data_IF_156299387937
#
_entry.id   IF_156299387937
#
_cell.length_a   1.000
_cell.length_b   1.000
_cell.length_c   1.000
_cell.angle_alpha   90.00
_cell.angle_beta   90.00
_cell.angle_gamma   90.00
#
_symmetry.space_group_name_H-M   'P 1'
#
loop_
_entity.id
_entity.type
_entity.pdbx_description
1 polymer ?
#
# COMPACT_ATOMS: atom_id res chain seq x y z
N UNK A 1 16.63 42.04 -35.14
CA UNK A 1 14.70 41.89 -35.79
C UNK A 1 14.12 40.81 -35.81
N UNK A 2 15.18 40.12 -36.82
CA UNK A 2 14.84 38.17 -36.96
C UNK A 2 14.87 37.50 -35.93
N UNK A 3 15.42 37.16 -35.17
CA UNK A 3 15.60 36.35 -33.47
C UNK A 3 14.06 36.50 -32.72
N UNK A 4 13.58 37.80 -32.77
CA UNK A 4 12.38 37.89 -32.24
C UNK A 4 10.94 36.94 -32.56
N UNK A 5 11.14 36.89 -33.86
CA UNK A 5 9.83 35.56 -34.55
C UNK A 5 9.60 34.66 -34.60
N UNK A 6 11.16 33.64 -34.62
CA UNK A 6 11.58 32.86 -34.03
C UNK A 6 11.50 32.30 -32.39
N UNK A 7 11.59 33.26 -31.80
CA UNK A 7 11.03 33.15 -30.54
C UNK A 7 9.83 32.80 -30.04
N UNK A 8 9.04 33.70 -30.50
CA UNK A 8 7.84 33.60 -30.49
C UNK A 8 6.93 32.21 -30.47
N UNK A 9 7.07 31.70 -31.66
CA UNK A 9 6.73 30.06 -31.98
C UNK A 9 7.24 29.26 -30.77
N UNK A 10 8.18 29.44 -30.45
CA UNK A 10 8.92 27.97 -29.56
C UNK A 10 8.56 28.53 -28.35
N UNK A 11 8.26 29.97 -27.82
CA UNK A 11 7.74 29.48 -26.70
C UNK A 11 6.33 29.44 -26.23
N UNK A 12 5.50 29.85 -27.17
CA UNK A 12 3.99 28.82 -28.15
C UNK A 12 3.96 28.14 -27.33
N UNK A 13 4.53 26.69 -27.98
CA UNK A 13 5.03 25.50 -27.94
C UNK A 13 5.65 25.13 -26.42
N UNK A 14 6.45 25.60 -25.78
CA UNK A 14 6.79 25.87 -24.36
C UNK A 14 5.94 26.15 -23.31
N UNK A 15 5.10 26.63 -23.66
CA UNK A 15 3.85 26.64 -22.90
C UNK A 15 2.90 25.81 -23.19
N UNK A 16 2.79 25.31 -24.26
CA UNK A 16 1.62 24.30 -23.90
C UNK A 16 2.17 23.03 -23.71
N UNK A 17 3.29 22.67 -23.73
CA UNK A 17 4.01 22.25 -23.48
C UNK A 17 3.88 21.91 -21.59
N UNK A 18 4.43 22.64 -20.94
CA UNK A 18 4.49 23.31 -20.05
C UNK A 18 3.00 23.18 -18.68
N UNK A 19 2.07 23.49 -20.00
CA UNK A 19 0.48 22.90 -19.31
C UNK A 19 0.30 21.61 -19.46
N UNK A 20 0.59 21.14 -20.20
CA UNK A 20 0.61 19.05 -20.28
C UNK A 20 1.81 18.99 -19.00
N UNK A 21 2.71 19.30 -18.93
CA UNK A 21 3.72 18.38 -17.75
C UNK A 21 3.26 18.28 -16.75
N UNK A 22 2.35 20.28 -16.26
CA UNK A 22 1.59 20.24 -15.24
C UNK A 22 0.47 19.67 -15.02
N UNK A 23 -0.29 19.57 -16.05
CA UNK A 23 -1.49 18.69 -15.76
C UNK A 23 -0.79 17.25 -15.64
N UNK A 24 0.03 16.79 -15.94
CA UNK A 24 0.41 15.29 -15.53
C UNK A 24 1.17 14.97 -14.29
N UNK A 25 1.94 16.18 -13.53
CA UNK A 25 2.36 16.68 -12.86
C UNK A 25 1.13 16.62 -11.40
N UNK A 26 -0.05 17.29 -11.92
CA UNK A 26 -1.50 17.58 -10.29
C UNK A 26 -2.09 16.37 -10.86
N UNK A 27 -2.07 15.04 -11.33
CA UNK A 27 -2.67 13.83 -11.20
C UNK A 27 -1.65 13.03 -11.23
N UNK A 28 -0.45 12.89 -11.17
CA UNK A 28 0.23 11.96 -10.14
C UNK A 28 0.40 12.68 -9.38
N UNK A 29 0.97 13.30 -8.91
CA UNK A 29 1.25 13.96 -7.52
C UNK A 29 0.15 13.27 -6.36
N UNK A 30 -0.72 13.62 -6.40
CA UNK A 30 -2.22 13.20 -5.74
C UNK A 30 -2.42 11.57 -5.11
N UNK A 31 -1.76 11.00 -6.46
CA UNK A 31 -1.88 9.20 -6.66
C UNK A 31 -0.87 8.87 -6.01
N UNK A 32 0.72 9.56 -6.17
CA UNK A 32 1.55 9.05 -5.33
C UNK A 32 1.85 9.19 -4.00
N UNK A 33 0.77 10.23 -3.35
CA UNK A 33 0.61 11.16 -2.54
C UNK A 33 0.07 9.84 -1.54
N UNK A 34 -1.50 9.32 -2.19
CA UNK A 34 -1.96 8.77 -1.74
C UNK A 34 -1.15 7.03 -1.43
N UNK A 35 -0.31 6.39 -2.09
CA UNK A 35 -0.08 5.05 -2.27
C UNK A 35 1.10 5.08 -1.58
N UNK A 36 1.49 6.15 -1.37
CA UNK A 36 2.92 6.60 -0.20
C UNK A 36 1.79 6.47 1.14
N UNK A 37 0.48 7.01 1.58
CA UNK A 37 -0.28 7.10 2.53
C UNK A 37 -0.31 5.58 2.77
N UNK A 38 -1.04 4.90 1.89
CA UNK A 38 -1.30 3.52 2.04
C UNK A 38 -0.21 2.64 2.38
N UNK A 39 0.78 2.58 2.21
CA UNK A 39 1.87 2.19 2.53
C UNK A 39 2.21 2.62 4.04
N UNK A 40 2.39 3.43 4.19
CA UNK A 40 2.77 3.86 6.01
C UNK A 40 1.77 3.43 6.62
N UNK A 41 0.39 3.63 6.20
CA UNK A 41 -0.71 3.08 7.23
C UNK A 41 -0.44 1.24 7.17
N UNK A 42 -0.08 0.73 6.37
CA UNK A 42 -0.27 -0.80 6.33
C UNK A 42 1.36 -1.20 6.69
N UNK A 43 2.41 -0.58 6.76
CA UNK A 43 3.79 -0.73 7.50
C UNK A 43 3.39 -0.59 8.72
N UNK A 44 3.13 0.38 9.25
CA UNK A 44 2.42 0.76 10.63
C UNK A 44 1.54 -0.19 11.35
N UNK A 45 0.60 -0.55 10.54
CA UNK A 45 -0.21 -2.30 10.82
C UNK A 45 0.20 -3.39 11.60
N UNK A 46 1.18 -3.37 10.28
CA UNK A 46 2.05 -4.92 10.55
C UNK A 46 2.77 -4.12 12.01
N UNK A 47 3.87 -3.38 12.02
CA UNK A 47 4.70 -3.00 13.40
C UNK A 47 3.72 -3.25 14.59
N UNK A 48 2.54 -3.07 14.32
CA UNK A 48 1.50 -2.73 15.86
C UNK A 48 1.11 -4.35 15.74
N UNK A 49 0.34 -5.08 15.18
CA UNK A 49 0.20 -6.37 14.97
C UNK A 49 1.15 -7.05 15.49
N UNK A 50 2.66 -7.12 14.73
CA UNK A 50 3.93 -7.92 16.00
C UNK A 50 3.73 -7.07 17.38
N UNK A 51 3.63 -6.03 17.81
CA UNK A 51 3.89 -6.07 19.03
C UNK A 51 2.19 -6.12 20.26
N UNK A 52 1.45 -6.34 19.38
CA UNK A 52 -0.30 -7.14 20.06
C UNK A 52 0.29 -8.65 19.99
N UNK A 53 0.77 -9.00 19.43
CA UNK A 53 1.35 -9.96 18.94
C UNK A 53 2.01 -10.78 20.57
N UNK A 54 3.24 -9.48 20.42
CA UNK A 54 4.21 -9.76 21.59
C UNK A 54 3.93 -9.84 22.92
N UNK A 55 2.87 -8.98 23.08
CA UNK A 55 1.97 -8.60 24.07
C UNK A 55 0.85 -10.10 24.54
N UNK A 56 0.31 -9.98 23.55
CA UNK A 56 -0.64 -11.23 23.88
C UNK A 56 0.22 -12.60 24.38
N UNK A 57 1.28 -13.04 23.81
CA UNK A 57 2.49 -14.06 23.99
C UNK A 57 2.76 -14.03 25.44
N UNK A 58 2.99 -12.96 25.66
CA UNK A 58 3.63 -12.60 27.06
C UNK A 58 2.21 -12.61 28.39
N UNK A 59 1.41 -12.48 27.84
CA UNK A 59 -0.28 -12.76 28.84
C UNK A 59 -0.45 -14.12 28.54
N UNK A 60 0.05 -14.76 27.68
CA UNK A 60 -0.32 -16.03 27.64
C UNK A 60 0.54 -16.74 28.72
N UNK A 61 2.11 -16.80 28.38
CA UNK A 61 3.15 -16.98 29.15
C UNK A 61 2.57 -16.81 30.62
N UNK A 62 1.93 -16.09 31.03
CA UNK A 62 2.07 -15.27 32.59
C UNK A 62 0.88 -16.05 33.58
N UNK A 63 -0.33 -16.08 32.24
CA UNK A 63 -1.52 -17.01 32.79
C UNK A 63 -0.93 -18.50 32.79
N UNK A 64 -0.44 -19.21 31.97
CA UNK A 64 0.12 -20.71 31.93
C UNK A 64 0.91 -20.59 33.02
N UNK A 65 1.53 -19.66 33.38
CA UNK A 65 2.45 -19.84 34.61
C UNK A 65 1.51 -20.66 36.12
N UNK A 66 0.97 -20.56 35.91
CA UNK A 66 -0.50 -20.94 37.31
C UNK A 66 -0.45 -22.35 37.11
N UNK A 67 -0.44 -22.58 35.90
CA UNK A 67 -0.40 -24.53 35.60
C UNK A 67 0.68 -24.86 37.03
N UNK A 68 1.93 -24.44 36.19
CA UNK A 68 3.10 -25.60 37.16
C UNK A 68 2.91 -24.61 38.99
N UNK A 69 2.42 -23.73 39.39
CA UNK A 69 2.39 -22.92 40.61
C UNK A 69 1.54 -23.70 41.10
N UNK A 70 0.49 -24.34 40.80
CA UNK A 70 -0.90 -25.35 41.04
C UNK A 70 -0.62 -26.29 41.58
N UNK A 71 0.32 -26.86 40.52
CA UNK A 71 0.86 -28.36 40.63
C UNK A 71 1.61 -28.10 42.15
N UNK A 72 2.53 -27.31 41.87
CA UNK A 72 3.67 -27.07 43.07
C UNK A 72 2.57 -27.22 44.44
N UNK A 73 1.75 -26.33 44.76
CA UNK A 73 1.13 -25.83 45.87
C UNK A 73 -0.05 -26.73 46.57
N UNK A 74 -0.87 -28.06 45.03
CA UNK A 74 -1.01 -29.27 45.04
C UNK A 74 -0.50 -30.23 45.70
N UNK A 75 1.39 -30.69 45.42
CA UNK A 75 1.86 -31.46 45.33
C UNK A 75 1.69 -31.69 46.54
N UNK A 76 2.02 -33.75 46.78
CA UNK A 76 2.52 -34.34 47.41
C UNK A 76 4.17 -34.28 47.95
N UNK A 77 4.41 -34.65 48.79
CA UNK A 77 6.08 -34.62 49.25
C UNK A 77 6.91 -34.94 48.42
N UNK A 78 6.36 -36.48 47.60
CA UNK A 78 7.28 -36.91 46.38
C UNK A 78 7.58 -36.33 45.19
N UNK A 79 6.57 -35.51 44.80
CA UNK A 79 6.74 -35.20 43.93
C UNK A 79 7.00 -33.08 44.01
N UNK A 80 6.85 -33.12 45.03
CA UNK A 80 7.63 -31.72 45.02
C UNK A 80 8.44 -30.74 44.51
N UNK A 81 9.74 -31.49 44.80
CA UNK A 81 10.94 -31.27 43.98
C UNK A 81 11.46 -31.40 42.38
N UNK A 82 10.24 -31.87 42.37
CA UNK A 82 10.16 -32.05 40.80
C UNK A 82 8.90 -31.02 40.22
N UNK A 83 7.97 -30.40 40.69
CA UNK A 83 7.28 -29.00 40.50
C UNK A 83 7.98 -27.76 40.73
N UNK A 84 8.43 -27.79 42.17
CA UNK A 84 9.42 -26.35 42.27
C UNK A 84 10.64 -26.03 40.61
N UNK A 85 11.36 -27.86 40.00
CA UNK A 85 11.99 -27.44 39.14
C UNK A 85 11.16 -27.19 37.79
N UNK A 86 10.10 -27.79 37.82
CA UNK A 86 9.11 -27.36 36.58
C UNK A 86 8.75 -25.75 36.49
N UNK A 87 7.90 -25.48 37.65
CA UNK A 87 7.66 -24.07 38.09
C UNK A 87 9.11 -22.90 37.63
N UNK A 88 10.31 -23.07 38.33
CA UNK A 88 11.91 -22.37 37.85
C UNK A 88 11.89 -22.54 36.84
N UNK A 89 11.74 -23.28 35.69
CA UNK A 89 12.52 -23.52 34.64
C UNK A 89 11.16 -22.91 33.51
N UNK A 90 9.82 -22.78 34.01
CA UNK A 90 8.60 -22.32 33.34
C UNK A 90 8.66 -20.31 33.66
N UNK A 91 9.03 -20.20 34.82
CA UNK A 91 9.24 -19.06 34.86
C UNK A 91 10.43 -18.09 34.32
N UNK A 92 11.29 -18.99 33.86
CA UNK A 92 12.56 -18.43 32.84
C UNK A 92 12.04 -18.06 31.60
N UNK A 93 11.20 -18.86 31.15
CA UNK A 93 10.31 -18.31 29.84
C UNK A 93 9.49 -17.03 29.84
N UNK A 94 8.77 -17.36 30.67
CA UNK A 94 8.00 -15.78 31.17
C UNK A 94 9.00 -14.53 31.14
N UNK A 95 10.01 -14.59 32.07
CA UNK A 95 10.60 -13.41 32.17
C UNK A 95 11.65 -13.13 31.07
N UNK A 96 11.94 -14.23 30.08
CA UNK A 96 12.62 -14.12 28.26
C UNK A 96 11.28 -13.17 27.36
N UNK A 97 10.52 -13.83 27.46
CA UNK A 97 9.26 -13.34 26.89
C UNK A 97 8.99 -11.78 27.48
N UNK A 98 8.89 -11.42 28.79
CA UNK A 98 8.80 -9.97 29.33
C UNK A 98 9.92 -9.22 28.82
N UNK A 99 11.24 -9.41 28.71
CA UNK A 99 11.92 -8.48 28.23
C UNK A 99 12.03 -8.54 26.70
N UNK A 100 11.89 -9.60 25.64
CA UNK A 100 11.62 -9.58 24.49
C UNK A 100 10.33 -8.58 24.08
N UNK A 101 9.09 -8.70 25.34
CA UNK A 101 7.83 -7.74 24.37
C UNK A 101 8.62 -6.56 24.89
N UNK A 102 8.76 -6.05 25.62
CA UNK A 102 9.56 -4.77 26.13
C UNK A 102 10.54 -4.16 25.14
N UNK A 103 11.62 -4.88 24.37
CA UNK A 103 12.30 -4.55 23.08
C UNK A 103 11.18 -4.31 21.92
N UNK A 104 10.20 -5.11 21.66
CA UNK A 104 9.41 -4.94 21.04
C UNK A 104 8.68 -3.55 20.61
N UNK A 105 7.82 -3.38 21.68
CA UNK A 105 7.14 -1.88 22.28
C UNK A 105 8.03 -0.79 22.08
N UNK A 106 9.16 -1.01 22.49
CA UNK A 106 10.52 0.21 22.76
C UNK A 106 10.67 0.52 21.00
N UNK A 107 10.89 -0.72 20.17
CA UNK A 107 10.88 0.09 19.36
C UNK A 107 9.62 -0.35 17.92
N UNK A 108 8.45 -0.43 18.28
CA UNK A 108 7.43 -0.39 17.49
C UNK A 108 6.45 1.53 17.42
N UNK A 109 7.51 1.90 17.88
CA UNK A 109 7.19 3.86 17.39
C UNK A 109 5.87 3.69 17.77
N UNK A 110 4.62 3.58 18.58
CA UNK A 110 3.61 3.42 18.78
C UNK A 110 3.50 4.94 19.73
N UNK A 111 2.74 5.79 19.19
CA UNK A 111 2.70 6.97 19.84
C UNK A 111 1.87 6.75 20.98
N UNK A 112 2.38 7.76 21.98
CA UNK A 112 1.80 8.02 23.43
C UNK A 112 1.44 6.43 24.13
N UNK A 113 2.58 5.33 23.76
CA UNK A 113 2.32 4.35 24.63
C UNK A 113 2.44 4.36 26.03
N UNK A 114 1.96 3.79 27.20
CA UNK A 114 1.74 3.79 28.63
C UNK A 114 3.32 2.89 29.31
N UNK A 115 4.35 3.25 28.91
CA UNK A 115 5.32 2.21 29.43
C UNK A 115 5.16 2.10 30.76
N UNK A 116 4.54 2.76 31.62
CA UNK A 116 4.71 2.63 33.16
C UNK A 116 3.38 1.67 33.55
N UNK A 117 2.64 0.86 32.58
CA UNK A 117 2.27 -0.49 32.44
C UNK A 117 2.87 -1.37 32.65
N UNK A 118 3.88 -1.64 31.94
CA UNK A 118 4.82 -2.40 31.77
C UNK A 118 5.48 -2.50 33.38
N UNK A 119 5.85 -1.57 33.79
CA UNK A 119 6.58 -2.09 35.04
C UNK A 119 5.12 -2.14 36.27
N UNK A 120 4.16 -1.65 36.11
CA UNK A 120 3.04 -2.52 37.06
C UNK A 120 2.96 -3.84 36.84
N UNK A 121 3.05 -4.64 35.57
CA UNK A 121 2.89 -5.60 35.76
C UNK A 121 3.93 -6.54 35.80
N UNK A 122 5.12 -5.99 36.17
CA UNK A 122 6.25 -7.01 36.70
C UNK A 122 6.10 -6.82 38.06
N UNK A 123 5.68 -5.44 38.52
CA UNK A 123 5.51 -5.50 40.37
C UNK A 123 4.50 -6.76 40.57
N UNK A 124 3.37 -6.62 39.69
CA UNK A 124 1.88 -7.59 40.01
C UNK A 124 2.84 -8.75 39.69
N UNK A 125 3.99 -9.64 38.56
CA UNK A 125 4.26 -10.90 38.67
C UNK A 125 4.87 -11.47 39.81
N UNK A 126 5.37 -10.02 40.05
CA UNK A 126 6.97 -10.22 41.55
C UNK A 126 5.31 -10.47 42.36
N UNK A 127 4.52 -9.98 42.73
CA UNK A 127 3.85 -10.33 44.15
C UNK A 127 3.39 -11.33 43.79
N UNK A 128 2.60 -11.84 42.26
CA UNK A 128 2.04 -13.28 42.66
C UNK A 128 3.37 -14.25 42.25
N UNK A 129 4.19 -14.58 42.18
CA UNK A 129 5.11 -15.09 42.26
C UNK A 129 6.06 -15.59 43.97
N UNK A 130 5.79 -14.36 44.50
CA UNK A 130 6.08 -14.36 46.37
C UNK A 130 5.38 -14.98 47.08
N UNK A 131 4.27 -14.67 46.80
CA UNK A 131 2.89 -15.24 47.58
C UNK A 131 2.72 -17.10 47.44
N UNK A 132 3.18 -17.57 45.78
CA UNK A 132 3.07 -19.02 45.82
C UNK A 132 4.53 -19.55 46.03
N UNK A 133 5.53 -18.62 46.20
CA UNK A 133 6.75 -18.77 46.87
C UNK A 133 6.25 -19.23 48.56
N UNK A 134 6.04 -18.52 49.24
CA UNK A 134 5.69 -18.30 50.55
C UNK A 134 4.61 -19.32 51.05
N UNK A 135 3.54 -19.18 49.84
CA UNK A 135 2.75 -20.88 50.22
C UNK A 135 3.59 -21.73 50.33
N UNK A 136 4.38 -22.36 49.40
CA UNK A 136 5.20 -23.50 49.43
C UNK A 136 6.56 -23.70 49.96
N UNK A 137 6.77 -22.12 50.86
CA UNK A 137 7.41 -22.75 52.03
C UNK A 137 6.79 -23.31 53.15
N UNK A 138 5.62 -22.54 53.60
CA UNK A 138 4.73 -23.03 54.67
C UNK A 138 5.40 -24.77 54.77
N UNK A 139 5.32 -25.21 56.23
CA UNK A 139 5.17 -26.46 56.66
C UNK A 139 3.96 -26.71 56.55
N UNK A 140 3.55 -28.34 55.84
CA UNK A 140 2.86 -28.99 55.52
C UNK A 140 1.25 -28.73 56.71
N UNK A 141 1.79 -28.43 57.87
CA UNK A 141 0.56 -28.78 58.64
C UNK A 141 0.10 -27.29 58.92
N UNK A 142 0.51 -26.24 58.33
CA UNK A 142 0.14 -25.11 58.06
C UNK A 142 -0.15 -24.69 56.47
N UNK A 143 -0.22 -25.47 55.61
CA UNK A 143 -0.84 -25.24 54.46
C UNK A 143 -2.12 -25.23 54.42
N UNK A 144 -3.11 -24.62 54.22
CA UNK A 144 -4.45 -24.74 53.85
C UNK A 144 -5.56 -24.14 52.63
N UNK A 145 -6.47 -24.21 52.07
CA UNK A 145 -6.87 -24.23 51.25
C UNK A 145 -7.57 -22.43 51.40
N UNK A 146 -7.42 -21.97 51.91
CA UNK A 146 -7.57 -20.87 52.04
C UNK A 146 -6.35 -19.53 51.76
N UNK A 147 -5.01 -19.79 52.43
CA UNK A 147 -3.96 -19.81 51.89
C UNK A 147 -3.04 -19.77 50.49
N UNK A 148 -3.68 -20.85 49.86
CA UNK A 148 -3.74 -21.47 48.49
C UNK A 148 -4.84 -20.51 47.62
N UNK A 149 -6.13 -20.27 48.00
CA UNK A 149 -6.68 -19.78 47.01
C UNK A 149 -6.34 -18.38 47.01
N UNK A 150 -5.68 -17.50 48.32
CA UNK A 150 -5.13 -16.01 48.08
C UNK A 150 -3.59 -15.66 47.06
N UNK A 151 -2.70 -16.96 47.43
CA UNK A 151 -1.96 -17.09 46.38
C UNK A 151 -2.37 -16.87 45.19
N UNK A 152 -3.65 -17.89 44.53
CA UNK A 152 -3.96 -18.22 43.14
C UNK A 152 -4.34 -16.69 42.51
N UNK A 153 -4.76 -15.93 43.48
CA UNK A 153 -5.73 -14.95 43.47
C UNK A 153 -4.54 -13.61 43.13
N UNK A 154 -3.63 -13.66 44.06
CA UNK A 154 -2.33 -12.83 43.98
C UNK A 154 -1.74 -13.12 41.99
N UNK A 155 -1.81 -14.06 41.49
CA UNK A 155 -1.14 -14.06 40.39
C UNK A 155 -2.23 -13.96 39.17
N UNK A 156 -3.79 -14.01 39.23
CA UNK A 156 -5.03 -13.33 38.26
C UNK A 156 -4.15 -12.24 38.35
N UNK A 157 -3.52 -11.02 39.04
CA UNK A 157 -3.41 -9.32 39.26
C UNK A 157 -2.57 -9.88 38.43
N UNK A 158 -1.41 -10.37 38.22
CA UNK A 158 -0.55 -10.06 37.07
C UNK A 158 -0.86 -10.35 35.47
N UNK A 159 -1.92 -11.23 35.42
CA UNK A 159 -2.90 -11.26 34.43
C UNK A 159 -3.24 -10.18 34.04
N UNK A 160 -4.25 -9.94 34.39
CA UNK A 160 -5.05 -8.04 34.64
C UNK A 160 -3.86 -7.27 34.38
N UNK A 161 -3.14 -7.08 34.45
CA UNK A 161 -1.82 -6.43 34.42
C UNK A 161 -1.42 -6.51 33.03
N UNK A 162 -0.82 -7.55 32.36
CA UNK A 162 -0.57 -8.28 30.96
C UNK A 162 -2.18 -7.14 30.11
N UNK A 163 -3.17 -7.65 30.39
CA UNK A 163 -4.31 -7.03 29.52
C UNK A 163 -4.65 -5.90 29.75
N UNK A 164 -4.05 -4.90 30.57
CA UNK A 164 -4.03 -3.38 30.59
C UNK A 164 -2.87 -3.32 29.64
N UNK A 165 -1.91 -3.52 29.44
CA UNK A 165 -0.80 -3.61 28.79
C UNK A 165 -1.46 -3.62 27.12
N UNK A 166 -2.31 -5.04 27.14
CA UNK A 166 -2.79 -4.96 25.81
C UNK A 166 -4.17 -4.27 24.98
N UNK A 167 -4.53 -3.02 26.08
CA UNK A 167 -5.65 -2.59 25.84
C UNK A 167 -5.14 -1.43 25.21
N UNK A 168 -4.10 -1.09 25.97
CA UNK A 168 -3.32 0.11 26.05
C UNK A 168 -2.57 0.15 24.49
N UNK A 169 -1.85 -0.55 24.12
CA UNK A 169 -1.66 -1.11 22.85
C UNK A 169 -2.28 -1.18 21.45
N UNK A 170 -3.77 -1.59 21.81
CA UNK A 170 -4.94 -1.47 20.97
C UNK A 170 -5.50 -0.28 20.71
N UNK A 171 -5.56 0.71 21.76
CA UNK A 171 -5.82 2.20 21.90
C UNK A 171 -5.04 2.92 21.44
N UNK A 172 -3.55 2.58 21.37
CA UNK A 172 -2.79 3.53 20.31
C UNK A 172 -2.58 3.23 19.01
N UNK A 173 -2.70 2.42 18.85
CA UNK A 173 -2.84 2.09 17.67
C UNK A 173 -3.80 2.57 16.42
N UNK A 174 -2.90 2.89 15.45
CA UNK A 174 -3.49 3.78 14.18
C UNK A 174 -3.69 3.14 13.24
N UNK A 175 -3.56 2.05 13.23
CA UNK A 175 -3.58 0.87 12.38
C UNK A 175 -5.33 0.17 11.92
N UNK A 176 -6.41 0.97 13.13
CA UNK A 176 -7.77 0.58 13.04
C UNK A 176 -8.52 0.29 11.62
N UNK A 177 -8.25 1.56 10.70
CA UNK A 177 -8.97 1.81 9.36
C UNK A 177 -7.91 0.90 8.35
N UNK A 178 -7.08 -0.08 8.66
CA UNK A 178 -7.17 -1.17 7.62
C UNK A 178 -7.64 -2.37 7.48
N UNK A 179 -7.24 -3.09 6.48
CA UNK A 179 -7.63 -4.52 6.46
C UNK A 179 -7.30 -5.42 7.53
N UNK A 180 -6.61 -5.17 8.74
CA UNK A 180 -6.19 -5.87 9.50
C UNK A 180 -6.53 -5.40 11.18
N UNK A 181 -7.70 -4.09 10.98
CA UNK A 181 -8.23 -4.01 11.88
C UNK A 181 -9.12 -4.86 12.84
N UNK A 182 -9.99 -5.92 12.62
CA UNK A 182 -10.45 -6.87 12.96
C UNK A 182 -9.94 -7.76 13.64
N UNK A 183 -8.28 -7.96 13.58
CA UNK A 183 -7.79 -8.83 14.39
C UNK A 183 -6.95 -8.45 15.78
N UNK A 184 -7.35 -6.44 16.03
CA UNK A 184 -7.09 -6.12 17.20
C UNK A 184 -8.04 -6.64 18.04
N UNK A 185 -9.49 -6.80 18.04
CA UNK A 185 -10.41 -7.22 18.63
C UNK A 185 -10.57 -8.38 18.93
N UNK A 186 -9.90 -9.39 18.08
CA UNK A 186 -10.21 -10.93 17.96
C UNK A 186 -8.83 -11.36 18.86
N UNK A 187 -7.85 -10.56 18.91
CA UNK A 187 -6.90 -11.13 19.99
C UNK A 187 -7.00 -10.97 21.21
N UNK A 188 -7.69 -9.57 21.12
CA UNK A 188 -8.18 -9.39 22.71
C UNK A 188 -9.03 -10.08 23.40
N UNK A 189 -10.34 -10.31 22.56
CA UNK A 189 -11.42 -11.37 23.28
C UNK A 189 -10.31 -12.70 23.25
N UNK A 190 -9.74 -13.54 22.37
CA UNK A 190 -8.77 -14.46 22.49
C UNK A 190 -8.31 -14.41 23.70
N UNK A 191 -7.23 -13.39 23.96
CA UNK A 191 -6.41 -13.74 25.55
C UNK A 191 -7.58 -13.36 26.24
N UNK A 192 -8.78 -13.14 26.73
CA UNK A 192 -9.63 -13.00 27.53
C UNK A 192 -10.31 -14.43 27.56
N UNK A 193 -10.51 -14.84 26.83
CA UNK A 193 -10.79 -16.55 26.78
C UNK A 193 -10.11 -17.43 27.14
N UNK A 194 -8.90 -17.71 27.09
CA UNK A 194 -7.96 -18.30 27.10
C UNK A 194 -7.35 -18.06 28.91
N UNK A 195 -7.73 -16.99 29.20
CA UNK A 195 -7.09 -16.51 30.45
C UNK A 195 -8.77 -17.06 31.44
N UNK A 196 -9.99 -16.37 30.98
CA UNK A 196 -10.88 -17.29 31.97
C UNK A 196 -10.85 -18.79 31.81
N UNK A 197 -10.65 -19.28 30.35
CA UNK A 197 -10.59 -20.69 30.87
C UNK A 197 -9.34 -21.12 31.41
N UNK A 198 -8.28 -20.44 31.70
CA UNK A 198 -7.28 -21.20 32.76
C UNK A 198 -7.83 -20.96 34.35
N UNK A 199 -8.84 -19.67 34.67
CA UNK A 199 -9.10 -19.42 35.72
C UNK A 199 -10.25 -20.47 36.19
N UNK A 200 -11.15 -21.00 35.52
CA UNK A 200 -11.97 -22.10 35.53
C UNK A 200 -11.67 -23.17 36.33
N UNK A 201 -10.73 -23.79 36.37
CA UNK A 201 -9.95 -24.47 36.89
C UNK A 201 -9.47 -24.06 38.32
N UNK A 202 -8.96 -22.98 37.98
CA UNK A 202 -8.01 -22.37 39.50
C UNK A 202 -8.87 -21.89 40.48
N UNK A 203 -10.12 -21.48 39.82
CA UNK A 203 -11.61 -20.77 41.25
C UNK A 203 -11.37 -22.25 42.58
N UNK A 204 -11.59 -23.16 41.63
CA UNK A 204 -11.98 -24.57 42.55
C UNK A 204 -10.65 -25.13 43.14
N UNK A 205 -9.61 -24.88 42.55
CA UNK A 205 -8.21 -25.61 42.37
C UNK A 205 -7.79 -25.82 44.22
N UNK A 206 -7.68 -24.60 45.06
CA UNK A 206 -7.51 -24.70 46.60
C UNK A 206 -8.54 -25.88 47.45
N UNK A 207 -9.72 -25.95 47.01
CA UNK A 207 -10.32 -26.57 48.04
C UNK A 207 -10.40 -28.35 47.75
N UNK A 208 -10.13 -28.34 46.11
CA UNK A 208 -10.08 -29.64 45.55
C UNK A 208 -8.72 -30.59 46.61
N UNK A 209 -7.75 -29.36 46.04
CA UNK A 209 -6.28 -30.48 47.17
C UNK A 209 -6.24 -30.38 48.04
N UNK A 210 -7.30 -29.59 49.44
CA UNK A 210 -7.27 -29.72 50.43
C UNK A 210 -8.50 -30.67 50.85
N UNK A 211 -9.43 -31.28 49.90
CA UNK A 211 -10.71 -31.98 49.83
C UNK A 211 -11.73 -31.47 50.95
N UNK A 212 -11.56 -30.05 50.93
CA UNK A 212 -12.83 -29.29 51.75
C UNK A 212 -13.97 -28.42 50.71
N UNK A 213 -15.05 -28.46 50.97
CA UNK A 213 -16.26 -27.55 50.48
C UNK A 213 -15.85 -26.65 50.01
N UNK A 214 -16.26 -26.67 48.81
CA UNK A 214 -15.87 -25.08 48.51
C UNK A 214 -16.35 -24.09 48.58
N UNK A 215 -16.43 -23.25 48.97
CA UNK A 215 -16.91 -21.53 49.55
C UNK A 215 -17.95 -21.16 48.39
N UNK A 216 -18.87 -20.47 49.14
CA UNK A 216 -20.03 -19.49 48.10
C UNK A 216 -19.36 -18.86 46.94
N UNK A 217 -18.29 -18.44 47.52
CA UNK A 217 -17.58 -16.98 47.15
C UNK A 217 -16.63 -17.41 45.91
N UNK A 218 -16.27 -18.65 46.09
CA UNK A 218 -15.28 -19.49 45.27
C UNK A 218 -16.40 -20.13 43.67
N UNK A 219 -17.53 -20.55 44.34
CA UNK A 219 -18.58 -21.25 43.04
C UNK A 219 -19.43 -20.15 42.45
N UNK A 220 -19.44 -18.79 42.95
CA UNK A 220 -19.59 -17.58 42.64
C UNK A 220 -18.75 -16.96 41.58
N UNK A 221 -17.33 -17.04 41.78
CA UNK A 221 -16.63 -16.92 40.90
C UNK A 221 -16.39 -18.04 39.49
N UNK A 222 -16.84 -19.05 39.64
CA UNK A 222 -16.48 -20.75 38.92
C UNK A 222 -17.76 -20.12 38.05
N UNK A 223 -18.89 -19.53 38.39
CA UNK A 223 -20.07 -20.07 37.75
C UNK A 223 -19.96 -18.53 36.77
N UNK A 224 -19.74 -17.61 37.11
CA UNK A 224 -19.06 -16.43 36.67
C UNK A 224 -18.05 -16.52 35.49
N UNK A 225 -17.17 -17.02 35.69
CA UNK A 225 -15.83 -17.36 34.98
C UNK A 225 -16.41 -18.48 33.67
N UNK A 226 -17.53 -19.24 33.90
CA UNK A 226 -18.29 -19.91 33.16
C UNK A 226 -18.83 -19.37 31.87
N UNK A 227 -19.89 -18.25 32.58
CA UNK A 227 -20.69 -17.24 31.97
C UNK A 227 -19.50 -16.55 31.07
N UNK A 228 -18.42 -16.17 31.49
CA UNK A 228 -17.60 -15.24 30.99
C UNK A 228 -16.95 -15.92 29.41
N UNK A 229 -16.70 -17.69 29.89
CA UNK A 229 -15.91 -18.16 29.16
C UNK A 229 -17.23 -18.46 27.85
N UNK A 230 -18.20 -19.01 27.96
CA UNK A 230 -19.64 -18.65 26.88
C UNK A 230 -19.29 -17.56 26.44
N UNK A 231 -19.68 -16.71 26.77
CA UNK A 231 -19.96 -14.89 26.22
C UNK A 231 -19.09 -14.96 25.47
N UNK A 232 -17.73 -14.74 25.67
CA UNK A 232 -16.50 -14.81 24.69
C UNK A 232 -16.73 -15.42 23.56
N UNK A 233 -17.08 -16.92 23.95
CA UNK A 233 -17.10 -17.74 22.51
C UNK A 233 -17.75 -17.56 21.51
N UNK A 234 -18.79 -17.01 21.99
CA UNK A 234 -20.33 -16.68 21.35
C UNK A 234 -19.44 -15.33 20.34
N UNK A 235 -18.89 -14.32 21.43
CA UNK A 235 -18.57 -13.26 20.24
C UNK A 235 -17.34 -13.66 19.40
N UNK A 236 -16.40 -14.53 19.41
CA UNK A 236 -15.12 -14.97 18.43
C UNK A 236 -16.31 -15.38 17.31
N UNK A 237 -16.74 -16.32 17.69
CA UNK A 237 -18.01 -16.91 16.46
C UNK A 237 -18.21 -16.02 15.86
N UNK A 238 -18.96 -15.32 16.40
CA UNK A 238 -19.83 -13.73 15.81
C UNK A 238 -19.35 -12.71 14.78
N UNK A 239 -18.09 -12.47 15.20
CA UNK A 239 -16.94 -10.95 14.93
C UNK A 239 -16.08 -12.23 14.32
N UNK A 240 -15.80 -13.48 13.75
CA UNK A 240 -14.86 -14.01 12.72
C UNK A 240 -15.41 -13.44 11.29
N UNK A 241 -14.82 -12.80 10.34
CA UNK A 241 -15.63 -12.73 8.99
C UNK A 241 -15.36 -13.78 8.19
N UNK A 242 -16.57 -14.02 7.78
CA UNK A 242 -16.25 -15.60 6.96
C UNK A 242 -15.06 -15.65 6.31
N UNK A 243 -14.77 -14.86 5.46
CA UNK A 243 -13.30 -14.64 4.11
C UNK A 243 -12.48 -14.94 5.17
N UNK A 244 -11.99 -15.34 6.05
CA UNK A 244 -10.66 -15.33 7.04
C UNK A 244 -11.35 -16.50 7.44
N UNK A 245 -12.37 -17.73 7.89
CA UNK A 245 -12.65 -18.63 8.26
C UNK A 245 -12.31 -19.77 7.34
N UNK A 246 -11.01 -19.87 7.34
CA UNK A 246 -9.99 -20.81 6.84
C UNK A 246 -10.31 -22.07 7.19
N UNK A 247 -10.06 -23.21 6.54
CA UNK A 247 -10.54 -24.72 7.46
C UNK A 247 -9.44 -25.35 8.28
N UNK A 248 -8.19 -24.74 8.34
CA UNK A 248 -7.56 -24.40 9.96
C UNK A 248 -8.31 -24.00 10.59
N UNK A 249 -8.92 -22.95 10.41
CA UNK A 249 -9.85 -22.00 11.85
C UNK A 249 -10.71 -23.23 11.75
N UNK A 250 -11.57 -23.76 11.39
CA UNK A 250 -12.88 -24.52 11.53
C UNK A 250 -12.38 -25.39 12.63
N UNK A 251 -11.48 -25.80 11.69
CA UNK A 251 -10.82 -27.74 12.68
C UNK A 251 -10.22 -27.44 14.27
N UNK A 252 -9.86 -25.73 14.52
CA UNK A 252 -9.36 -25.59 15.89
C UNK A 252 -10.64 -24.94 16.36
N UNK A 253 -11.36 -24.10 15.89
CA UNK A 253 -12.56 -23.51 16.54
C UNK A 253 -13.08 -24.93 17.40
N UNK A 254 -13.72 -26.07 16.14
CA UNK A 254 -14.43 -27.11 16.44
C UNK A 254 -14.13 -27.59 17.17
N UNK A 255 -12.32 -27.90 17.61
CA UNK A 255 -11.69 -28.49 18.57
C UNK A 255 -12.05 -27.88 20.26
N UNK A 256 -11.43 -26.85 20.02
CA UNK A 256 -12.10 -25.63 21.21
C UNK A 256 -13.50 -25.90 21.81
N UNK A 257 -14.38 -25.71 20.77
CA UNK A 257 -15.78 -26.31 21.17
C UNK A 257 -15.98 -28.00 22.01
N UNK A 258 -15.13 -28.85 21.46
CA UNK A 258 -15.84 -30.43 21.42
C UNK A 258 -15.12 -30.49 22.48
N UNK A 259 -13.69 -30.04 23.16
CA UNK A 259 -12.36 -30.26 23.94
C UNK A 259 -12.66 -29.63 25.35
N UNK A 260 -12.64 -28.25 25.13
CA UNK A 260 -12.70 -27.70 25.83
C UNK A 260 -13.72 -27.34 26.64
N UNK A 261 -15.16 -26.50 25.69
CA UNK A 261 -16.46 -26.46 26.19
C UNK A 261 -17.36 -27.24 26.71
N UNK A 262 -17.59 -28.52 26.16
CA UNK A 262 -18.59 -29.50 25.90
C UNK A 262 -17.60 -30.41 27.05
N UNK A 263 -16.04 -30.81 26.85
CA UNK A 263 -15.78 -31.56 28.25
C UNK A 263 -14.85 -31.20 29.30
N UNK A 264 -13.89 -30.10 28.67
CA UNK A 264 -13.08 -29.42 29.86
C UNK A 264 -14.02 -28.66 31.17
N UNK A 265 -15.32 -27.88 30.33
CA UNK A 265 -15.70 -27.41 31.74
C UNK A 265 -17.18 -28.15 32.67
N UNK A 266 -16.97 -29.25 32.00
CA UNK A 266 -17.98 -30.26 32.84
C UNK A 266 -17.14 -31.01 33.68
N UNK A 267 -15.45 -30.52 33.78
CA UNK A 267 -14.81 -31.89 34.93
C UNK A 267 -15.29 -30.30 35.97
N UNK A 268 -15.07 -28.75 35.89
CA UNK A 268 -15.32 -27.97 36.57
C UNK A 268 -16.87 -28.35 37.53
N UNK A 269 -17.66 -28.53 36.60
CA UNK A 269 -19.04 -28.13 37.11
C UNK A 269 -19.78 -29.90 37.67
N UNK A 270 -18.79 -30.81 37.17
CA UNK A 270 -18.67 -32.04 38.30
C UNK A 270 -17.91 -31.82 39.68
N UNK A 271 -17.00 -31.05 39.86
CA UNK A 271 -16.19 -30.78 41.45
C UNK A 271 -17.32 -30.00 42.13
N UNK A 272 -17.86 -28.81 41.18
CA UNK A 272 -18.71 -28.08 42.20
C UNK A 272 -20.15 -28.86 42.83
N UNK A 273 -20.49 -29.59 41.59
CA UNK A 273 -21.85 -30.07 42.02
C UNK A 273 -21.22 -31.42 43.24
N UNK A 274 -20.11 -31.93 43.11
CA UNK A 274 -19.24 -32.98 44.07
C UNK A 274 -19.43 -32.13 45.63
N UNK A 275 -18.51 -30.89 45.77
CA UNK A 275 -18.75 -30.03 46.86
C UNK A 275 -20.09 -29.68 47.25
N UNK A 276 -21.03 -29.20 46.42
CA UNK A 276 -22.60 -29.00 46.98
C UNK A 276 -23.03 -30.18 47.58
N UNK A 277 -22.77 -31.30 46.68
CA UNK A 277 -23.98 -32.19 47.51
C UNK A 277 -22.62 -33.17 48.70
N UNK A 278 -21.56 -32.64 49.69
CA UNK A 278 -20.94 -33.31 50.20
C UNK A 278 -20.61 -34.47 49.75
N UNK A 279 -20.41 -34.50 48.62
CA UNK A 279 -19.41 -36.00 47.69
C UNK A 279 -17.81 -35.49 47.83
N UNK A 280 -16.78 -36.84 47.98
CA UNK A 280 -15.62 -36.78 47.55
C UNK A 280 -15.22 -36.12 46.68
N UNK A 281 -14.12 -35.88 45.87
CA UNK A 281 -13.78 -34.91 44.90
C UNK A 281 -13.39 -36.29 44.56
N UNK A 282 -13.45 -36.37 42.95
CA UNK A 282 -13.01 -37.74 41.84
C UNK A 282 -11.63 -37.19 41.56
N UNK A 283 -11.10 -36.22 41.65
CA UNK A 283 -9.67 -35.80 40.97
C UNK A 283 -9.09 -35.09 42.44
N UNK A 284 -7.58 -35.27 42.39
CA UNK A 284 -6.55 -34.78 43.05
C UNK A 284 -6.74 -33.45 42.86
N UNK A 285 -5.70 -32.06 43.44
CA UNK A 285 -5.72 -30.78 42.81
C UNK A 285 -4.56 -31.00 41.53
N UNK A 286 -3.65 -32.07 41.40
CA UNK A 286 -2.34 -31.92 40.69
C UNK A 286 -3.48 -32.46 39.47
N UNK A 287 -4.11 -33.32 39.23
CA UNK A 287 -5.02 -34.36 38.74
C UNK A 287 -5.69 -33.05 37.87
N UNK A 288 -6.57 -32.37 38.26
CA UNK A 288 -7.51 -31.32 37.81
C UNK A 288 -6.54 -30.50 36.97
N UNK A 289 -5.46 -29.48 37.46
CA UNK A 289 -4.64 -29.39 36.58
C UNK A 289 -4.20 -29.83 35.79
N UNK A 290 -3.80 -31.15 35.58
CA UNK A 290 -3.48 -31.71 33.85
C UNK A 290 -4.28 -32.31 33.42
N UNK A 291 -5.49 -32.53 33.86
CA UNK A 291 -6.99 -32.62 33.20
C UNK A 291 -7.59 -31.80 32.14
N UNK A 292 -6.86 -29.85 33.35
CA UNK A 292 -7.90 -28.97 32.31
C UNK A 292 -6.66 -28.53 31.42
N UNK A 293 -5.52 -28.55 31.36
CA UNK A 293 -4.21 -27.88 30.69
C UNK A 293 -4.29 -28.99 29.59
N UNK A 294 -4.30 -30.46 29.58
CA UNK A 294 -4.79 -30.77 28.30
C UNK A 294 -5.93 -30.52 27.22
N UNK A 295 -7.30 -30.18 27.82
CA UNK A 295 -8.41 -29.21 27.23
C UNK A 295 -8.25 -28.01 26.62
N UNK A 296 -7.60 -27.27 27.79
CA UNK A 296 -7.38 -25.84 27.67
C UNK A 296 -6.07 -25.76 26.38
N UNK A 297 -5.17 -26.79 25.89
CA UNK A 297 -4.65 -26.45 24.70
C UNK A 297 -4.90 -26.09 23.60
N UNK A 298 -6.38 -26.61 23.30
CA UNK A 298 -6.70 -26.22 22.13
C UNK A 298 -7.34 -24.82 21.80
N UNK A 299 -7.45 -23.90 23.12
CA UNK A 299 -7.65 -22.85 22.88
C UNK A 299 -6.10 -21.79 22.88
N UNK A 300 -5.44 -22.13 22.99
CA UNK A 300 -3.98 -21.78 22.88
C UNK A 300 -3.49 -21.85 21.40
N UNK A 301 -3.87 -23.38 20.93
CA UNK A 301 -3.84 -23.68 19.63
C UNK A 301 -4.63 -22.36 18.87
N UNK A 302 -5.81 -22.43 18.89
CA UNK A 302 -6.43 -21.50 18.27
C UNK A 302 -5.90 -20.45 18.26
N UNK A 303 -5.55 -19.54 19.39
CA UNK A 303 -5.15 -18.65 19.45
C UNK A 303 -3.73 -17.92 18.90
N UNK A 304 -2.87 -19.02 19.15
CA UNK A 304 -1.46 -19.39 18.19
C UNK A 304 -1.68 -19.34 16.79
N UNK A 305 -2.85 -19.80 16.37
CA UNK A 305 -3.14 -19.89 14.73
C UNK A 305 -3.55 -18.21 14.30
N UNK A 306 -4.53 -17.74 15.17
CA UNK A 306 -5.17 -16.91 14.76
C UNK A 306 -3.48 -15.27 14.72
N UNK A 307 -2.96 -15.71 15.38
CA UNK A 307 -2.21 -14.47 15.95
C UNK A 307 -1.00 -14.61 14.84
N UNK A 308 -0.41 -15.86 14.49
CA UNK A 308 -0.03 -16.04 13.43
C UNK A 308 -0.63 -15.55 11.93
N UNK A 309 -1.64 -16.03 11.48
CA UNK A 309 -2.50 -15.75 10.38
C UNK A 309 -2.81 -14.11 10.41
N UNK A 310 -2.56 -13.35 11.48
CA UNK A 310 -3.27 -11.85 11.44
C UNK A 310 -2.00 -11.10 11.07
N UNK A 311 -0.40 -11.74 11.21
CA UNK A 311 0.61 -10.97 11.50
C UNK A 311 1.20 -11.36 10.22
N UNK A 312 0.55 -12.80 8.99
CA UNK A 312 0.97 -13.58 7.77
C UNK A 312 -0.11 -11.93 6.66
N UNK A 313 -1.39 -11.83 6.97
CA UNK A 313 -1.82 -10.88 6.51
C UNK A 313 -1.82 -9.63 6.40
N UNK A 314 -1.17 -8.76 7.55
CA UNK A 314 -0.62 -7.79 7.48
C UNK A 314 0.94 -7.70 6.70
N UNK A 315 1.69 -8.94 6.42
CA UNK A 315 2.59 -8.64 5.58
C UNK A 315 2.30 -8.52 4.46
N UNK A 316 1.16 -9.46 3.94
CA UNK A 316 0.70 -9.84 2.70
C UNK A 316 -0.15 -8.13 1.78
N UNK A 317 -0.91 -7.77 2.86
CA UNK A 317 -1.61 -6.15 2.91
C UNK A 317 -0.26 -5.10 2.65
N UNK A 318 1.13 -5.18 2.80
CA UNK A 318 2.17 -4.23 3.14
C UNK A 318 2.70 -4.64 1.91
N UNK A 319 2.94 -5.38 1.46
CA UNK A 319 3.16 -6.05 0.33
C UNK A 319 2.43 -5.87 -1.26
N UNK A 320 1.58 -5.71 -1.12
CA UNK A 320 0.27 -5.36 -1.98
C UNK A 320 0.29 -3.45 -1.98
N UNK A 321 0.01 -2.62 -0.91
CA UNK A 321 0.59 -1.71 -0.99
C UNK A 321 1.68 -1.15 -1.67
N UNK A 322 3.11 -1.87 -1.28
CA UNK A 322 4.80 -1.27 -1.97
C UNK A 322 4.62 -1.54 -3.03
N UNK A 323 3.80 -2.79 -3.92
CA UNK A 323 3.55 -3.05 -5.39
C UNK A 323 2.72 -2.16 -5.81
N UNK A 324 1.73 -1.30 -5.29
CA UNK A 324 0.97 -0.31 -5.92
C UNK A 324 1.46 1.00 -5.46
N UNK A 325 2.51 1.82 -4.34
CA UNK A 325 2.84 2.54 -4.70
C UNK A 325 4.61 2.57 -5.71
N UNK A 326 4.97 1.22 -6.10
CA UNK A 326 6.20 0.95 -6.87
C UNK A 326 5.67 1.09 -8.30
N UNK A 327 4.78 0.94 -8.49
CA UNK A 327 3.72 1.02 -9.97
C UNK A 327 2.77 2.38 -10.47
N UNK A 328 2.68 3.19 -9.69
CA UNK A 328 2.00 4.06 -9.71
C UNK A 328 3.11 5.32 -9.61
N UNK A 329 4.36 5.33 -8.70
CA UNK A 329 5.92 5.95 -9.72
C UNK A 329 5.94 5.40 -10.80
N UNK A 330 6.11 4.44 -11.27
CA UNK A 330 6.77 3.44 -11.92
C UNK A 330 6.15 4.23 -13.27
N UNK A 331 4.76 4.77 -13.48
CA UNK A 331 3.64 4.75 -14.25
C UNK A 331 3.84 6.02 -14.64
N UNK A 332 3.76 7.14 -13.22
CA UNK A 332 3.97 8.42 -13.46
C UNK A 332 4.91 8.75 -13.84
N UNK A 333 6.47 8.38 -13.44
CA UNK A 333 7.41 8.80 -14.00
C UNK A 333 7.77 8.26 -16.26
N UNK A 334 7.35 7.18 -16.33
CA UNK A 334 7.12 6.85 -17.61
C UNK A 334 6.43 7.93 -18.28
N UNK A 335 5.64 8.40 -18.21
CA UNK A 335 4.35 9.41 -18.34
C UNK A 335 5.17 10.55 -18.72
N UNK A 336 5.81 11.09 -17.74
CA UNK A 336 6.39 12.59 -17.71
C UNK A 336 7.75 12.09 -18.68
N UNK A 337 8.50 11.59 -18.39
CA UNK A 337 9.91 10.93 -19.40
C UNK A 337 9.10 10.92 -21.00
N UNK A 338 7.80 10.50 -21.40
CA UNK A 338 7.33 10.50 -22.78
C UNK A 338 6.74 12.02 -23.05
N UNK A 339 6.49 12.46 -21.91
CA UNK A 339 5.93 14.16 -22.55
C UNK A 339 7.32 14.94 -22.39
N UNK A 340 8.31 15.00 -21.72
CA UNK A 340 9.51 15.43 -22.20
C UNK A 340 10.39 14.91 -23.39
N UNK A 341 10.13 14.03 -23.59
CA UNK A 341 10.78 12.67 -25.02
C UNK A 341 10.27 13.62 -26.36
N UNK A 342 8.75 14.08 -26.45
CA UNK A 342 7.72 14.10 -27.29
C UNK A 342 8.32 15.83 -27.35
N UNK A 343 8.00 16.17 -26.41
CA UNK A 343 8.67 18.21 -26.57
C UNK A 343 9.80 18.06 -27.38
N UNK A 344 11.21 17.12 -27.21
CA UNK A 344 11.91 17.24 -27.54
C UNK A 344 12.23 16.81 -28.52
N UNK A 345 11.39 15.58 -29.55
CA UNK A 345 11.65 15.28 -30.34
C UNK A 345 10.67 16.46 -31.41
N UNK A 346 9.41 16.56 -31.20
CA UNK A 346 9.02 17.45 -31.94
C UNK A 346 9.59 18.98 -32.18
N UNK A 347 10.11 19.53 -31.11
CA UNK A 347 11.03 20.73 -31.26
C UNK A 347 12.05 20.87 -32.25
N UNK A 348 12.88 19.65 -32.42
CA UNK A 348 14.15 19.21 -33.14
C UNK A 348 13.81 18.66 -34.31
N UNK A 349 12.71 17.98 -35.10
CA UNK A 349 12.02 16.76 -35.83
C UNK A 349 11.52 17.60 -36.48
N UNK A 350 10.50 18.47 -35.76
CA UNK A 350 9.38 18.59 -36.72
C UNK A 350 8.64 20.76 -36.53
N UNK A 351 9.21 21.28 -35.85
CA UNK A 351 9.13 22.54 -35.71
C UNK A 351 10.97 23.32 -36.30
N UNK A 352 11.76 23.37 -35.78
CA UNK A 352 13.04 23.56 -36.51
C UNK A 352 12.98 23.40 -37.74
N UNK A 353 12.91 22.40 -38.54
CA UNK A 353 13.00 22.48 -40.18
C UNK A 353 11.61 23.27 -40.87
N UNK A 354 10.55 23.24 -39.88
CA UNK A 354 9.51 23.58 -40.29
C UNK A 354 9.40 25.47 -40.10
N UNK A 355 10.21 26.16 -39.44
CA UNK A 355 10.62 27.34 -39.04
C UNK A 355 11.61 27.50 -40.02
N UNK A 356 12.44 26.86 -40.42
CA UNK A 356 13.52 27.23 -41.48
C UNK A 356 13.16 27.02 -42.71
N UNK A 357 12.02 26.41 -43.18
CA UNK A 357 11.69 26.48 -44.40
C UNK A 357 10.95 27.23 -44.30
N UNK A 358 10.19 28.16 -43.63
CA UNK A 358 9.23 29.30 -43.74
C UNK A 358 10.34 30.04 -44.12
N UNK A 359 11.52 30.45 -43.37
CA UNK A 359 12.25 31.90 -43.51
C UNK A 359 13.02 31.22 -45.17
N UNK A 360 13.16 30.27 -46.00
CA UNK A 360 13.62 30.10 -46.62
C UNK A 360 12.84 30.62 -47.87
N UNK A 361 11.85 30.09 -47.67
CA UNK A 361 10.51 30.88 -48.62
C UNK A 361 10.11 32.02 -48.10
N UNK A 362 10.15 32.57 -47.34
CA UNK A 362 10.16 34.07 -46.79
C UNK A 362 11.58 34.92 -47.90
N UNK A 363 12.46 34.42 -47.63
CA UNK A 363 13.71 35.31 -48.12
C UNK A 363 13.81 34.97 -49.58
N UNK A 364 12.91 34.01 -50.26
CA UNK A 364 12.46 33.72 -51.84
C UNK A 364 11.78 34.49 -52.35
N UNK A 365 10.64 34.82 -51.06
CA UNK A 365 9.79 35.65 -51.89
C UNK A 365 10.26 37.23 -51.98
N UNK A 366 10.97 37.46 -50.80
CA UNK A 366 11.30 38.95 -50.95
C UNK A 366 12.64 39.70 -51.87
N UNK A 367 13.48 38.43 -52.06
CA UNK A 367 14.71 38.74 -53.15
C UNK A 367 14.03 39.52 -54.38
N UNK A 368 12.70 39.52 -54.89
CA UNK A 368 12.49 39.87 -55.94
C UNK A 368 11.86 41.37 -56.13
N UNK A 369 11.83 41.96 -54.86
CA UNK A 369 11.25 42.93 -54.65
C UNK A 369 11.80 44.18 -53.64
N UNK A 370 12.58 45.01 -54.19
CA UNK A 370 12.75 46.06 -52.73
C UNK A 370 11.86 46.57 -52.08
N UNK A 371 11.90 45.71 -51.04
CA UNK A 371 10.31 46.87 -50.02
C UNK A 371 10.97 48.03 -49.53
N UNK A 372 9.63 48.94 -49.78
CA UNK A 372 9.39 50.51 -49.50
C UNK A 372 9.62 49.97 -47.35
N UNK A 373 10.28 50.85 -46.62
CA UNK A 373 10.73 50.46 -45.39
C UNK A 373 9.48 50.51 -44.48
N UNK A 374 8.60 51.00 -45.00
CA UNK A 374 7.56 51.87 -44.26
C UNK A 374 6.11 50.06 -43.66
N UNK A 375 5.87 49.25 -44.05
CA UNK A 375 5.12 48.39 -43.73
C UNK A 375 5.00 46.97 -43.40
N UNK A 376 6.40 47.00 -42.29
CA UNK A 376 6.18 45.46 -41.47
C UNK A 376 6.65 45.60 -40.49
N UNK A 377 5.63 46.33 -39.69
CA UNK A 377 5.01 46.59 -38.52
C UNK A 377 3.88 45.34 -38.27
N UNK A 378 4.20 44.60 -37.19
CA UNK A 378 2.73 43.69 -36.77
C UNK A 378 2.18 42.62 -37.48
N UNK A 379 3.19 41.81 -37.84
CA UNK A 379 1.68 40.58 -38.04
C UNK A 379 2.35 39.05 -37.03
N UNK A 380 1.65 38.57 -36.39
CA UNK A 380 1.72 37.16 -35.86
C UNK A 380 2.41 36.35 -36.58
N UNK A 381 3.49 35.64 -36.40
CA UNK A 381 3.93 34.39 -36.83
C UNK A 381 3.32 33.41 -36.49
N UNK A 382 1.90 33.13 -37.79
CA UNK A 382 1.23 32.07 -37.27
C UNK A 382 1.39 30.70 -38.41
N UNK A 383 1.06 29.91 -38.49
CA UNK A 383 1.05 28.72 -39.22
C UNK A 383 0.40 29.44 -40.76
N UNK A 384 -0.30 30.08 -41.03
CA UNK A 384 -1.13 31.60 -41.71
C UNK A 384 0.31 32.24 -42.14
N UNK A 385 1.23 32.46 -41.76
CA UNK A 385 1.87 33.20 -42.48
C UNK A 385 2.96 32.62 -43.49
N UNK A 386 3.42 30.79 -43.17
CA UNK A 386 3.88 30.20 -43.87
C UNK A 386 2.99 29.64 -45.37
N UNK A 387 1.67 29.99 -45.29
CA UNK A 387 1.02 29.92 -46.32
C UNK A 387 0.62 31.39 -47.22
N UNK A 388 1.19 32.16 -46.30
CA UNK A 388 1.01 33.39 -47.49
C UNK A 388 2.27 33.48 -48.12
N UNK A 389 3.45 32.84 -47.23
CA UNK A 389 4.27 32.97 -48.09
C UNK A 389 4.60 32.37 -49.02
N UNK A 390 3.89 30.74 -48.90
CA UNK A 390 3.52 30.15 -50.30
C UNK A 390 2.23 30.62 -51.47
N UNK A 391 2.05 31.22 -50.95
CA UNK A 391 0.80 32.10 -52.10
C UNK A 391 1.60 33.83 -52.52
N UNK A 392 2.50 33.89 -51.99
CA UNK A 392 3.15 35.39 -52.34
C UNK A 392 4.58 34.77 -53.21
N UNK A 393 5.04 33.92 -52.98
CA UNK A 393 5.90 32.76 -54.06
C UNK A 393 5.13 32.47 -55.14
N UNK A 394 3.92 32.05 -54.92
CA UNK A 394 3.13 31.45 -56.37
C UNK A 394 3.11 32.51 -57.05
N UNK A 395 2.64 33.71 -56.64
CA UNK A 395 2.15 35.05 -57.22
C UNK A 395 3.50 35.26 -58.14
N UNK A 396 4.69 35.37 -57.36
CA UNK A 396 5.65 36.07 -57.87
C UNK A 396 6.50 35.21 -59.03
N UNK A 397 6.05 33.62 -59.10
CA UNK A 397 6.60 32.67 -60.07
C UNK A 397 5.78 33.23 -61.14
N UNK A 398 4.41 33.24 -60.92
CA UNK A 398 3.17 33.62 -61.94
C UNK A 398 3.55 34.88 -62.85
N UNK A 399 4.17 35.70 -61.71
CA UNK A 399 4.55 37.25 -62.63
C UNK A 399 5.25 37.53 -63.37
N UNK A 400 6.48 36.37 -63.07
CA UNK A 400 7.97 36.19 -63.67
C UNK A 400 7.70 35.23 -64.80
N UNK A 401 6.59 34.63 -64.98
CA UNK A 401 6.73 33.91 -66.29
C UNK A 401 5.65 34.61 -66.98
N UNK A 402 4.72 35.44 -66.49
CA UNK A 402 3.79 36.30 -67.54
C UNK A 402 4.54 37.28 -68.09
N UNK A 403 5.87 37.92 -67.24
CA UNK A 403 6.83 38.86 -67.80
C UNK A 403 7.70 38.01 -68.86
N UNK A 404 8.28 37.02 -68.56
CA UNK A 404 9.03 36.21 -69.63
C UNK A 404 8.32 36.09 -71.29
N UNK A 405 6.55 35.62 -70.84
CA UNK A 405 6.33 35.51 -72.11
C UNK A 405 6.01 36.71 -72.68
N UNK A 406 5.71 38.05 -72.06
CA UNK A 406 5.86 39.10 -72.75
C UNK A 406 7.06 39.49 -73.24
N UNK A 407 8.15 39.07 -72.71
CA UNK A 407 9.37 39.86 -72.85
C UNK A 407 9.53 38.14 -74.34
N UNK A 408 9.49 37.41 -74.32
CA UNK A 408 9.24 36.32 -75.83
C UNK A 408 8.23 37.07 -76.70
N UNK A 409 6.93 37.47 -76.18
CA UNK A 409 6.40 38.23 -77.34
C UNK A 409 6.56 39.08 -78.27
N UNK A 410 7.34 40.16 -77.30
CA UNK A 410 8.16 41.45 -77.65
C UNK A 410 9.51 40.81 -78.32
N UNK A 411 10.30 39.91 -78.14
CA UNK A 411 11.10 39.70 -79.39
C UNK A 411 11.27 39.08 -80.24
N UNK A 412 9.63 38.37 -80.41
CA UNK A 412 9.06 37.77 -81.76
C UNK A 412 8.79 38.68 -82.80
N UNK A 413 7.48 40.37 -81.94
CA UNK A 413 7.23 40.80 -82.97
C UNK A 413 7.85 41.76 -83.59
N UNK A 414 7.41 42.33 -84.82
CA UNK A 414 8.01 43.97 -85.21
C UNK A 414 7.22 45.17 -84.44
N UNK A 415 8.34 45.71 -83.95
CA UNK A 415 6.98 46.53 -83.51
C UNK A 415 6.04 48.15 -84.50
N UNK A 416 6.72 48.27 -85.74
CA UNK A 416 5.79 49.17 -86.40
C UNK A 416 4.67 48.16 -86.56
N UNK A 417 4.66 46.90 -87.60
CA UNK A 417 3.64 45.82 -87.99
C UNK A 417 3.03 44.89 -87.12
N UNK A 418 3.40 44.64 -86.16
CA UNK A 418 3.00 43.72 -85.04
C UNK A 418 3.07 42.06 -86.04
N UNK A 419 3.36 42.31 -87.03
CA UNK A 419 4.09 40.65 -87.47
C UNK A 419 5.05 40.08 -86.83
N UNK A 420 4.69 38.82 -86.50
CA UNK A 420 6.57 37.80 -86.77
C UNK A 420 7.95 38.43 -87.05
N UNK A 421 8.93 38.72 -86.21
CA UNK A 421 9.66 39.52 -87.04
C UNK A 421 10.79 37.96 -87.30
N UNK A 422 12.35 38.58 -87.87
CA UNK A 422 12.97 37.42 -88.83
C UNK A 422 13.42 36.68 -87.65
N UNK A 423 13.44 36.90 -86.03
CA UNK A 423 13.91 36.20 -85.33
C UNK A 423 12.64 34.95 -84.86
N UNK A 424 11.34 35.53 -84.97
CA UNK A 424 10.54 34.55 -84.68
C UNK A 424 9.92 33.39 -85.89
N UNK A 425 10.90 33.65 -87.40
CA UNK A 425 10.95 33.21 -88.72
C UNK A 425 11.63 32.34 -88.34
N UNK A 426 12.94 32.66 -88.07
CA UNK A 426 14.16 31.83 -87.67
C UNK A 426 13.67 30.75 -86.65
N UNK A 427 13.66 30.72 -85.53
CA UNK A 427 12.30 29.78 -84.54
C UNK A 427 11.73 29.35 -84.97
N UNK A 428 10.83 29.81 -85.76
CA UNK A 428 9.45 28.75 -86.74
C UNK A 428 10.12 27.58 -87.75
N UNK A 429 11.18 27.97 -88.30
CA UNK A 429 12.17 27.28 -89.42
C UNK A 429 12.59 25.94 -88.92
N UNK A 430 13.13 26.57 -87.45
CA UNK A 430 14.22 25.54 -86.96
C UNK A 430 12.92 24.67 -86.41
N UNK A 431 11.83 24.94 -85.48
CA UNK A 431 10.62 23.78 -85.21
C UNK A 431 9.97 23.30 -86.40
N UNK A 432 10.14 23.90 -87.48
CA UNK A 432 9.61 23.01 -88.80
C UNK A 432 11.02 21.91 -89.36
N UNK A 433 11.97 22.16 -89.38
CA UNK A 433 13.15 20.93 -89.73
C UNK A 433 13.26 19.90 -88.67
N UNK A 434 12.04 19.96 -87.16
CA UNK A 434 12.36 18.80 -86.59
C UNK A 434 10.64 18.15 -86.80
N UNK A 435 9.86 18.79 -87.61
CA UNK A 435 8.66 18.23 -88.11
C UNK A 435 8.46 18.28 -89.18
N UNK A 436 9.39 16.74 -90.25
CA UNK A 436 9.93 16.67 -91.36
C UNK A 436 8.35 16.46 -92.34
N UNK A 437 7.36 15.58 -91.92
CA UNK A 437 5.95 16.15 -92.56
C UNK A 437 5.26 17.27 -92.63
N UNK A 438 5.66 18.17 -91.40
CA UNK A 438 4.75 19.94 -91.53
C UNK A 438 5.84 20.17 -92.47
N UNK A 439 7.00 20.57 -92.54
CA UNK A 439 8.21 21.02 -93.63
C UNK A 439 7.89 20.84 -94.96
N UNK A 440 7.68 19.36 -95.32
CA UNK A 440 6.98 19.13 -96.88
C UNK A 440 5.87 20.05 -96.99
N UNK A 441 4.94 20.22 -96.48
CA UNK A 441 3.89 20.73 -96.83
C UNK A 441 4.04 22.47 -97.14
N UNK A 442 4.62 23.06 -96.22
CA UNK A 442 4.89 24.34 -96.11
C UNK A 442 5.49 25.41 -97.28
N UNK A 443 4.85 26.05 -97.73
CA UNK A 443 5.92 27.24 -98.81
C UNK A 443 5.97 28.26 -98.24
N UNK A 444 7.24 29.11 -98.53
CA UNK A 444 7.58 29.96 -98.25
C UNK A 444 7.95 30.89 -99.44
N UNK A 445 6.78 32.47 -99.49
CA UNK A 445 6.40 33.12 -99.77
C UNK A 445 7.65 34.55 -99.60
N UNK A 446 8.40 35.07 -100.84
CA UNK A 446 9.10 36.12 -99.97
C UNK A 446 8.61 37.15 -101.23
N UNK A 447 8.47 38.50 -100.69
CA UNK A 447 7.72 39.74 -101.09
C UNK A 447 8.69 41.12 -100.94
N UNK A 448 8.95 41.36 -101.80
CA UNK A 448 10.35 42.62 -101.29
C UNK A 448 9.61 43.94 -101.98
N UNK A 449 9.69 44.96 -102.04
CA UNK A 449 9.06 46.14 -102.57
C UNK A 449 10.47 46.77 -102.77
N UNK A 450 9.82 46.88 -104.46
CA UNK A 450 10.95 47.04 -105.70
C UNK A 450 10.99 48.72 -105.14
N UNK A 451 12.59 49.26 -105.22
CA UNK A 451 13.09 50.13 -104.64
C UNK A 451 13.04 51.34 -103.39
N UNK A 452 12.75 49.89 -102.47
CA UNK A 452 12.24 50.57 -101.10
C UNK A 452 13.06 51.87 -100.29
N UNK A 453 14.55 51.69 -100.89
CA UNK A 453 15.40 52.03 -100.69
C UNK A 453 15.60 53.53 -101.30
N UNK A 454 14.74 54.19 -102.30
CA UNK A 454 14.51 55.37 -102.98
C UNK A 454 13.37 56.16 -102.04
N UNK A 455 12.66 55.57 -101.99
CA UNK A 455 11.11 56.31 -100.87
C UNK A 455 11.70 56.09 -99.75
#
# INVERSE_FOLDING_TARGET
MREIRSEYLSQKLYIAMSIIILSLCSLSIPLIVKSYRDYNKTNQALTEIQALQAVADLANKISRERAPANKLMSSNQQDFAKHVLELKLYRLTVDEQMKKTLEVLKHSNLPNLDLSLFDRLDEALMQGRQQVDAYAALPREQRNAETMDQAILKMFNAWDRSHDVLKDVIAVSEGKDTAVSNFYVQILLLADLRDQAGRAASNVMAHVAFKQPIPETNLARSLQTRRQVMYLWELIDTLQPERDKTEEFKVLHQAVYNEFLAKGLLIVERLMNESIYHRPYYLTGTQLTEAIVDKFSTVVELQNYLLKYSVEKAIIEKHKAQNILLTTVGISLISIFAALFTMIYARKRVFSPLIQAREILFDLSHSSIRPNPMDTKDQPANMYSLFTAIQQLKQTLQQRDALEFRLKNIAHLDSLTGVANRYALNEYIKLLENQPTQFSETCLMVIDIDHFKQV
#
